data_IF_839527758722
#
_entry.id   IF_839527758722
#
_cell.length_a   1.000
_cell.length_b   1.000
_cell.length_c   1.000
_cell.angle_alpha   90.00
_cell.angle_beta   90.00
_cell.angle_gamma   90.00
#
_symmetry.space_group_name_H-M   'P 1'
#
loop_
_entity.id
_entity.type
_entity.pdbx_description
1 polymer ?
#
# COMPACT_ATOMS: atom_id res chain seq x y z
N UNK A 1 41.33 16.42 9.38
CA UNK A 1 39.56 17.47 10.11
C UNK A 1 38.57 15.87 10.27
N UNK A 2 38.45 15.47 11.27
CA UNK A 2 37.24 14.44 11.45
C UNK A 2 36.48 15.20 11.90
N UNK A 3 35.21 15.08 10.17
CA UNK A 3 33.65 15.55 10.50
C UNK A 3 32.94 14.42 11.66
N UNK A 4 31.92 14.76 12.83
CA UNK A 4 31.53 13.80 13.60
C UNK A 4 30.32 13.34 13.17
N UNK A 5 30.48 12.10 13.89
CA UNK A 5 28.72 11.20 13.02
C UNK A 5 27.33 12.27 14.37
N UNK A 6 26.43 12.54 13.61
CA UNK A 6 25.73 13.53 14.66
C UNK A 6 24.71 11.92 15.21
N UNK A 7 24.44 11.47 16.15
CA UNK A 7 23.30 10.75 16.55
C UNK A 7 22.40 11.71 16.99
N UNK A 8 21.17 11.99 15.87
CA UNK A 8 20.75 13.00 15.59
C UNK A 8 19.13 11.62 16.16
N UNK A 9 18.28 11.44 17.28
CA UNK A 9 16.86 11.45 17.42
C UNK A 9 16.54 10.18 17.42
N UNK A 10 16.80 9.20 18.03
CA UNK A 10 15.82 8.02 17.83
C UNK A 10 14.99 8.52 18.76
N UNK A 11 13.71 8.91 17.88
CA UNK A 11 12.42 8.42 18.87
C UNK A 11 11.85 7.07 18.97
N UNK A 12 11.43 6.60 20.24
CA UNK A 12 10.82 5.36 20.08
C UNK A 12 9.86 5.17 19.06
N UNK A 13 10.65 4.11 18.16
CA UNK A 13 9.97 3.61 16.86
C UNK A 13 8.62 2.75 17.80
N UNK A 14 7.78 3.03 18.16
CA UNK A 14 6.50 2.45 18.54
C UNK A 14 5.38 2.40 17.71
N UNK A 15 5.32 2.89 16.19
CA UNK A 15 4.62 2.94 15.35
C UNK A 15 5.57 3.11 14.32
N UNK A 16 5.53 2.27 12.89
CA UNK A 16 5.70 2.30 11.89
C UNK A 16 5.87 3.43 10.87
N UNK A 17 7.08 3.85 10.46
CA UNK A 17 7.13 4.55 9.96
C UNK A 17 6.27 4.52 7.90
N UNK A 18 5.34 5.54 8.35
CA UNK A 18 4.44 5.42 6.61
C UNK A 18 5.48 4.96 5.51
N UNK A 19 6.83 5.24 5.63
CA UNK A 19 7.43 5.16 4.32
C UNK A 19 7.89 3.56 3.97
N UNK A 20 7.42 2.97 5.45
CA UNK A 20 7.69 1.39 5.16
C UNK A 20 6.36 0.56 4.96
N UNK A 21 5.45 1.50 4.51
CA UNK A 21 4.28 1.05 4.52
C UNK A 21 3.54 0.72 2.71
N UNK A 22 3.32 -0.19 2.38
CA UNK A 22 2.89 -0.08 1.05
C UNK A 22 1.46 0.81 0.79
N UNK A 23 1.72 1.71 -0.40
CA UNK A 23 0.74 2.93 -0.22
C UNK A 23 0.20 2.40 -1.94
N UNK A 24 -1.54 3.11 -1.77
CA UNK A 24 -2.26 2.55 -2.55
C UNK A 24 -2.73 4.33 -3.40
N UNK A 25 -2.43 4.38 -4.34
CA UNK A 25 -2.73 6.00 -4.79
C UNK A 25 -3.84 6.08 -5.85
N UNK A 26 -4.89 6.37 -4.72
CA UNK A 26 -6.32 6.79 -5.25
C UNK A 26 -6.74 7.77 -6.70
N UNK A 27 -5.59 8.89 -6.59
CA UNK A 27 -5.22 9.67 -7.22
C UNK A 27 -4.92 8.75 -9.01
N UNK A 28 -4.06 8.27 -8.89
CA UNK A 28 -3.32 7.15 -9.94
C UNK A 28 -4.66 6.31 -10.65
N UNK A 29 -5.18 5.59 -9.64
CA UNK A 29 -6.57 4.63 -9.84
C UNK A 29 -8.01 5.74 -10.44
N UNK A 30 -7.78 6.81 -9.48
CA UNK A 30 -8.60 7.50 -10.84
C UNK A 30 -8.36 8.20 -12.11
N UNK A 31 -7.06 8.25 -12.59
CA UNK A 31 -6.99 8.70 -13.62
C UNK A 31 -6.44 7.56 -14.53
N UNK A 32 -6.81 6.09 -14.31
CA UNK A 32 -6.29 5.42 -14.94
C UNK A 32 -7.69 4.47 -15.23
N UNK A 33 -8.93 5.06 -14.70
CA UNK A 33 -10.13 5.06 -14.75
C UNK A 33 -10.29 3.37 -14.37
N UNK A 34 -9.41 3.10 -13.24
CA UNK A 34 -9.45 1.47 -12.56
C UNK A 34 -10.59 2.00 -10.99
N UNK A 35 -11.41 2.76 -11.28
CA UNK A 35 -12.17 2.94 -10.29
C UNK A 35 -13.63 2.74 -10.61
N UNK A 36 -13.78 2.45 -11.74
CA UNK A 36 -15.23 2.17 -12.59
C UNK A 36 -15.61 1.14 -11.68
N UNK A 37 -17.65 0.97 -11.52
CA UNK A 37 -17.67 -0.44 -10.77
C UNK A 37 -17.73 -1.73 -11.85
N UNK A 38 -17.59 -2.62 -11.00
CA UNK A 38 -17.67 -3.69 -11.80
C UNK A 38 -16.02 -4.56 -12.23
N UNK A 39 -14.92 -3.53 -12.25
CA UNK A 39 -13.28 -3.79 -12.27
C UNK A 39 -13.32 -5.01 -11.35
N UNK A 40 -12.23 -5.83 -11.63
CA UNK A 40 -11.82 -6.53 -10.52
C UNK A 40 -10.11 -6.42 -11.37
N UNK A 41 -9.57 -6.33 -10.26
CA UNK A 41 -7.72 -6.47 -10.38
C UNK A 41 -6.56 -6.62 -9.44
N UNK A 42 -5.38 -7.01 -9.88
CA UNK A 42 -4.42 -6.68 -8.53
C UNK A 42 -4.04 -5.94 -8.89
N UNK A 43 -3.43 -5.42 -7.35
CA UNK A 43 -2.27 -4.27 -7.29
C UNK A 43 -0.88 -5.00 -6.43
N UNK A 44 0.21 -4.85 -7.42
CA UNK A 44 1.07 -5.46 -6.48
C UNK A 44 2.28 -4.42 -6.48
N UNK A 45 3.41 -4.45 -5.03
CA UNK A 45 4.29 -3.62 -5.13
C UNK A 45 5.53 -4.77 -5.75
N UNK A 46 6.76 -3.81 -5.59
CA UNK A 46 7.87 -4.57 -6.40
C UNK A 46 9.02 -4.38 -5.46
N UNK A 47 9.93 -4.66 -5.02
CA UNK A 47 11.17 -4.24 -5.25
C UNK A 47 12.19 -3.38 -6.23
N UNK A 48 13.72 -2.97 -5.27
CA UNK A 48 13.92 -2.38 -6.65
C UNK A 48 14.93 -3.63 -7.74
N UNK A 49 14.75 -5.00 -7.82
CA UNK A 49 15.06 -5.93 -8.57
C UNK A 49 13.88 -6.25 -9.07
N UNK A 50 12.82 -5.81 -9.23
CA UNK A 50 11.37 -6.38 -9.90
C UNK A 50 10.59 -7.14 -9.34
N UNK A 51 11.03 -7.85 -7.86
CA UNK A 51 10.64 -9.06 -7.63
C UNK A 51 8.83 -8.41 -6.89
N UNK A 52 8.15 -9.31 -6.54
CA UNK A 52 7.02 -8.79 -5.92
C UNK A 52 6.90 -9.19 -4.66
N UNK A 53 6.87 -7.69 -3.60
CA UNK A 53 7.16 -8.07 -2.28
C UNK A 53 5.56 -7.87 -1.26
N UNK A 54 4.45 -7.80 -2.37
CA UNK A 54 3.37 -7.61 -1.83
C UNK A 54 2.00 -7.25 -2.45
N UNK A 55 1.04 -8.18 -2.62
CA UNK A 55 -0.04 -7.42 -3.18
C UNK A 55 -1.44 -7.24 -2.57
N UNK A 56 -2.17 -6.75 -3.53
CA UNK A 56 -3.57 -6.31 -3.37
C UNK A 56 -4.44 -6.41 -4.46
N UNK A 57 -5.66 -7.39 -4.09
CA UNK A 57 -6.92 -7.44 -5.00
C UNK A 57 -8.11 -6.49 -4.67
N UNK A 58 -8.46 -5.94 -5.93
CA UNK A 58 -9.39 -5.19 -5.73
C UNK A 58 -10.20 -5.00 -6.43
N UNK A 59 -11.88 -4.64 -5.65
CA UNK A 59 -12.81 -5.02 -6.62
C UNK A 59 -14.09 -3.89 -6.83
N UNK A 60 -14.29 -3.13 -7.37
CA UNK A 60 -15.13 -1.78 -7.76
C UNK A 60 -16.35 -2.00 -7.35
N UNK A 61 -16.90 -0.99 -7.12
CA UNK A 61 -18.42 -1.27 -6.94
C UNK A 61 -19.28 0.20 -7.61
N UNK A 62 -20.36 0.30 -6.89
CA UNK A 62 -20.79 1.61 -7.66
C UNK A 62 -20.73 2.69 -6.99
N UNK A 63 -20.16 2.45 -4.99
CA UNK A 63 -20.60 3.43 -3.78
C UNK A 63 -19.52 2.97 -3.46
N UNK A 64 -18.11 2.60 -3.96
CA UNK A 64 -16.84 2.22 -3.38
C UNK A 64 -15.81 1.00 -4.15
N UNK A 65 -15.10 0.28 -3.46
CA UNK A 65 -14.24 -0.56 -3.97
C UNK A 65 -13.67 -1.42 -2.46
N UNK A 66 -14.05 -3.13 -2.87
CA UNK A 66 -13.36 -3.98 -1.77
C UNK A 66 -11.63 -4.25 -1.69
N UNK A 67 -11.34 -4.29 -1.34
CA UNK A 67 -9.86 -4.94 -1.20
C UNK A 67 -9.51 -6.04 -0.73
N UNK A 68 -8.81 -6.58 -1.15
CA UNK A 68 -8.24 -7.79 -0.29
C UNK A 68 -6.50 -8.38 -0.15
N UNK A 69 -6.29 -8.38 1.10
CA UNK A 69 -4.71 -8.44 1.10
C UNK A 69 -3.97 -9.43 2.22
N UNK A 70 -3.29 -9.78 2.29
CA UNK A 70 -2.88 -10.62 4.00
C UNK A 70 -1.93 -9.93 4.68
N UNK A 71 -2.55 -10.09 5.61
CA UNK A 71 -1.24 -9.86 7.08
C UNK A 71 -0.93 -11.13 7.30
N UNK A 72 0.46 -11.35 7.63
CA UNK A 72 0.90 -12.10 8.68
C UNK A 72 0.67 -13.59 7.64
N UNK A 73 0.04 -13.80 6.69
CA UNK A 73 -0.10 -14.97 6.00
C UNK A 73 -1.58 -14.91 5.88
N UNK A 74 -2.17 -14.07 6.60
CA UNK A 74 -3.86 -14.21 6.85
C UNK A 74 -4.47 -13.40 6.04
N UNK A 75 -5.66 -14.12 5.03
CA UNK A 75 -6.10 -12.90 4.06
C UNK A 75 -7.21 -12.53 4.47
N UNK A 76 -7.25 -11.01 4.55
CA UNK A 76 -7.97 -9.89 5.34
C UNK A 76 -8.67 -9.69 4.13
N UNK A 77 -10.37 -9.11 3.64
CA UNK A 77 -10.87 -8.06 2.81
C UNK A 77 -11.36 -7.36 3.83
N UNK A 78 -11.48 -6.44 3.48
CA UNK A 78 -11.94 -4.71 3.59
C UNK A 78 -12.88 -3.92 2.71
N UNK A 79 -13.66 -3.98 3.10
CA UNK A 79 -14.74 -3.15 2.31
C UNK A 79 -14.35 -1.44 2.50
N UNK A 80 -14.24 -0.45 1.77
CA UNK A 80 -14.19 0.56 1.78
C UNK A 80 -15.14 1.58 0.58
N UNK A 81 -16.15 2.58 1.24
CA UNK A 81 -16.68 3.29 1.02
C UNK A 81 -16.46 4.39 0.69
N UNK A 82 -16.76 4.87 -1.30
CA UNK A 82 -16.38 6.12 -1.48
C UNK A 82 -17.27 7.15 -0.89
#
# INVERSE_FOLDING_TARGET
>A
MRGGTRYGSSRPATKAKTSGLHSLDARRLHREALLRPGLSYGWQWTNDRGERTSSIGIRTHEHGLTVTYAINGESVQRRMWA
#
